data_IF_294402697738
#
_entry.id   IF_294402697738
#
_cell.length_a   1.000
_cell.length_b   1.000
_cell.length_c   1.000
_cell.angle_alpha   90.00
_cell.angle_beta   90.00
_cell.angle_gamma   90.00
#
_symmetry.space_group_name_H-M   'P 1'
#
loop_
_entity.id
_entity.type
_entity.pdbx_description
1 polymer ?
#
# COMPACT_ATOMS: atom_id res chain seq x y z
N UNK A 1 13.26 8.97 -16.58
CA UNK A 1 11.42 8.38 -16.66
C UNK A 1 11.72 9.27 -15.22
N UNK A 2 10.39 10.08 -15.69
CA UNK A 2 10.06 10.88 -14.18
C UNK A 2 9.19 10.07 -13.27
N UNK A 3 9.32 9.15 -13.35
CA UNK A 3 8.32 7.94 -12.24
C UNK A 3 9.05 7.60 -11.03
N UNK A 4 10.13 8.16 -10.91
CA UNK A 4 10.81 7.40 -9.96
C UNK A 4 11.40 8.46 -9.28
N UNK A 5 11.73 8.47 -7.84
CA UNK A 5 12.30 9.52 -7.03
C UNK A 5 13.59 9.41 -7.62
N UNK A 6 14.35 10.45 -7.50
CA UNK A 6 16.24 11.09 -7.44
C UNK A 6 16.51 10.02 -6.13
N UNK A 7 17.77 9.38 -5.49
CA UNK A 7 18.66 9.13 -4.94
C UNK A 7 18.29 10.35 -3.72
N UNK A 8 18.75 11.63 -3.59
CA UNK A 8 18.39 12.48 -2.77
C UNK A 8 17.13 12.95 -2.33
N UNK A 9 16.02 12.92 -2.87
CA UNK A 9 14.52 13.08 -3.45
C UNK A 9 14.14 11.57 -2.31
N UNK A 10 14.53 10.99 -2.45
CA UNK A 10 14.01 9.18 -1.51
C UNK A 10 15.08 9.68 -0.22
N UNK A 11 16.07 10.12 0.30
CA UNK A 11 16.81 10.46 1.89
C UNK A 11 15.85 11.29 2.30
N UNK A 12 15.21 12.26 1.60
CA UNK A 12 14.86 13.60 2.08
C UNK A 12 13.39 12.91 3.15
N UNK A 13 12.62 12.49 1.89
CA UNK A 13 11.45 11.91 1.78
C UNK A 13 11.50 10.48 3.56
N UNK A 14 12.27 9.84 3.14
CA UNK A 14 12.96 8.78 4.26
C UNK A 14 12.79 9.30 5.46
N UNK A 15 13.81 10.37 5.19
CA UNK A 15 14.22 11.41 6.71
C UNK A 15 13.29 11.70 7.56
N UNK A 16 12.39 12.46 6.66
CA UNK A 16 10.94 13.17 7.09
C UNK A 16 10.38 11.72 7.86
N UNK A 17 9.89 10.74 7.31
CA UNK A 17 9.16 9.62 7.87
C UNK A 17 9.90 9.22 9.07
N UNK A 18 10.91 9.02 9.08
CA UNK A 18 11.65 8.50 10.46
C UNK A 18 11.46 9.28 11.61
N UNK A 19 11.84 10.08 11.28
CA UNK A 19 11.99 12.09 12.05
C UNK A 19 10.36 11.92 12.71
N UNK A 20 9.10 11.86 11.69
CA UNK A 20 7.97 11.98 12.29
C UNK A 20 7.61 10.69 13.50
N UNK A 21 7.88 9.38 12.98
CA UNK A 21 8.04 8.65 13.67
C UNK A 21 8.30 8.70 15.48
N UNK A 22 9.39 8.98 14.97
CA UNK A 22 10.27 9.38 16.62
C UNK A 22 9.69 10.41 17.63
N UNK A 23 8.72 11.32 16.09
CA UNK A 23 8.41 12.39 17.50
C UNK A 23 7.20 11.50 18.65
N UNK A 24 6.84 11.04 17.89
CA UNK A 24 5.57 10.17 18.07
C UNK A 24 5.85 8.85 18.73
N UNK A 25 7.15 8.69 18.96
CA UNK A 25 7.69 7.32 19.73
C UNK A 25 8.46 7.07 20.62
N UNK A 26 8.64 8.40 21.53
CA UNK A 26 9.84 8.64 22.16
C UNK A 26 10.89 8.52 21.71
N UNK A 27 11.00 9.10 20.42
CA UNK A 27 12.59 8.75 19.80
C UNK A 27 13.05 7.65 19.43
N UNK A 28 12.56 6.80 19.53
CA UNK A 28 12.67 5.61 18.85
C UNK A 28 12.73 5.45 17.35
N UNK A 29 13.55 4.60 16.56
CA UNK A 29 12.90 4.06 15.51
C UNK A 29 12.05 3.23 15.26
N UNK A 30 11.48 3.11 14.05
CA UNK A 30 10.90 2.01 13.41
C UNK A 30 11.09 0.74 13.51
N UNK A 31 10.90 -0.37 14.35
CA UNK A 31 11.41 -1.70 13.39
C UNK A 31 11.15 -2.10 12.22
N UNK A 32 10.41 -1.92 12.11
CA UNK A 32 10.05 -2.19 10.63
C UNK A 32 8.98 -1.09 9.84
N UNK A 33 9.44 -1.00 8.35
CA UNK A 33 9.05 0.13 7.23
C UNK A 33 8.61 -0.63 6.46
N UNK A 34 7.48 -0.58 5.84
CA UNK A 34 7.32 -0.88 4.44
C UNK A 34 6.28 -0.17 3.92
N UNK A 35 6.64 0.10 2.74
CA UNK A 35 6.63 0.89 1.71
C UNK A 35 5.64 0.56 0.72
N UNK A 36 4.70 1.01 0.46
CA UNK A 36 3.74 0.38 -0.90
C UNK A 36 4.00 1.38 -2.03
N UNK A 37 3.68 0.63 -2.77
CA UNK A 37 4.15 1.92 -4.42
C UNK A 37 3.08 1.01 -5.51
N UNK A 38 2.92 1.83 -6.56
CA UNK A 38 2.13 1.09 -7.50
C UNK A 38 3.33 0.55 -8.78
N UNK A 39 4.15 1.14 -8.40
CA UNK A 39 5.37 0.64 -9.60
C UNK A 39 6.39 0.14 -9.06
N UNK A 40 7.23 -0.63 -9.50
CA UNK A 40 9.07 -1.18 -8.37
C UNK A 40 9.25 0.37 -8.20
N UNK A 41 10.25 -0.19 -6.83
CA UNK A 41 11.21 0.73 -6.93
C UNK A 41 12.42 0.91 -7.52
N UNK A 42 13.27 1.77 -7.81
CA UNK A 42 14.53 2.16 -8.57
C UNK A 42 15.37 1.58 -7.68
N UNK A 43 16.58 1.00 -8.25
CA UNK A 43 17.43 0.97 -7.03
C UNK A 43 18.16 2.25 -6.72
N UNK A 44 18.06 3.25 -7.20
CA UNK A 44 18.89 5.07 -6.24
C UNK A 44 17.51 5.26 -4.90
N UNK A 45 15.97 5.02 -5.58
CA UNK A 45 15.41 5.06 -4.31
C UNK A 45 15.90 3.96 -3.46
N UNK A 46 15.78 2.75 -3.28
CA UNK A 46 15.88 1.92 -2.48
C UNK A 46 17.32 2.39 -1.39
N UNK A 47 18.20 2.71 -2.24
CA UNK A 47 19.91 3.27 -1.78
C UNK A 47 19.22 4.73 -0.84
N UNK A 48 18.44 5.32 -1.08
CA UNK A 48 17.88 6.87 -0.59
C UNK A 48 17.60 6.37 0.72
N UNK A 49 16.31 5.45 0.22
CA UNK A 49 15.83 4.58 2.09
C UNK A 49 16.81 4.23 3.13
N UNK A 50 17.59 3.54 2.30
CA UNK A 50 18.47 2.29 3.40
C UNK A 50 19.56 3.56 3.81
N UNK A 51 20.38 4.48 3.25
CA UNK A 51 20.96 4.97 3.56
C UNK A 51 20.34 6.16 4.64
N UNK A 52 19.29 6.42 4.53
CA UNK A 52 18.44 7.53 6.03
C UNK A 52 18.15 6.50 7.02
N UNK A 53 17.15 5.20 6.70
CA UNK A 53 16.84 4.35 7.71
C UNK A 53 17.78 3.72 8.89
N UNK A 54 17.95 3.76 10.11
CA UNK A 54 18.62 2.93 10.87
C UNK A 54 19.31 1.54 10.79
N UNK A 55 20.04 0.92 10.86
CA UNK A 55 20.51 -0.60 9.89
C UNK A 55 19.71 -0.91 10.54
N UNK A 56 19.14 -1.31 12.10
CA UNK A 56 18.48 -2.37 12.90
C UNK A 56 16.63 -2.21 12.16
N UNK A 57 16.62 -1.06 11.63
CA UNK A 57 15.23 -1.20 11.02
C UNK A 57 14.94 -2.32 9.61
N UNK A 58 13.95 -2.82 9.62
CA UNK A 58 13.72 -3.79 8.25
C UNK A 58 13.13 -2.72 7.36
N UNK A 59 13.45 -2.30 6.49
CA UNK A 59 13.07 -1.76 5.23
C UNK A 59 12.63 -2.89 4.28
N UNK A 60 10.86 -2.85 3.94
CA UNK A 60 10.23 -3.46 2.52
C UNK A 60 9.58 -2.57 2.19
N UNK A 61 10.14 -3.28 0.79
CA UNK A 61 9.07 -2.37 -0.37
C UNK A 61 8.13 -3.01 -1.18
N UNK A 62 7.67 -2.86 -1.28
CA UNK A 62 5.98 -3.48 -1.25
C UNK A 62 5.00 -3.32 -2.94
N UNK A 63 5.33 -3.62 -4.26
CA UNK A 63 3.99 -3.13 -5.16
C UNK A 63 3.12 -3.65 -5.03
N UNK A 64 1.77 -2.77 -4.73
CA UNK A 64 0.58 -3.37 -4.85
C UNK A 64 -0.22 -2.92 -6.23
N UNK A 65 -1.13 -3.51 -6.65
CA UNK A 65 -1.93 -3.05 -8.00
C UNK A 65 -3.06 -3.89 -8.26
N UNK A 66 -4.01 -3.27 -8.72
CA UNK A 66 -5.60 -4.31 -9.18
C UNK A 66 -4.30 -5.10 -10.41
N UNK A 67 -4.74 -6.59 -10.52
CA UNK A 67 -4.36 -7.29 -11.38
C UNK A 67 -5.97 -7.91 -12.36
N UNK A 68 -6.28 -7.31 -13.39
CA UNK A 68 -7.19 -8.07 -14.51
C UNK A 68 -7.12 -8.96 -15.06
N UNK A 69 -5.72 -9.28 -15.00
CA UNK A 69 -6.05 -10.50 -16.46
C UNK A 69 -5.87 -11.93 -15.04
N UNK A 70 -5.87 -12.12 -13.86
CA UNK A 70 -6.65 -13.01 -13.22
C UNK A 70 -7.57 -12.98 -12.40
N UNK A 71 -8.68 -14.15 -12.87
CA UNK A 71 -9.82 -14.42 -12.06
C UNK A 71 -9.81 -15.57 -11.40
N UNK A 72 -10.42 -15.76 -10.06
CA UNK A 72 -10.76 -16.90 -9.65
C UNK A 72 -12.20 -17.56 -9.79
N UNK A 73 -12.71 -18.69 -9.90
CA UNK A 73 -13.66 -19.34 -9.89
C UNK A 73 -13.82 -20.27 -8.66
N UNK A 74 -15.30 -20.77 -8.04
CA UNK A 74 -15.52 -21.37 -7.48
C UNK A 74 -16.48 -22.22 -7.91
N UNK A 75 -16.12 -24.14 -8.22
CA UNK A 75 -17.57 -24.59 -8.34
C UNK A 75 -18.19 -24.82 -7.18
N UNK A 76 -19.87 -24.32 -7.68
CA UNK A 76 -21.21 -24.45 -6.63
C UNK A 76 -21.32 -22.58 -6.94
N UNK A 77 -22.60 -22.60 -6.20
CA UNK A 77 -23.37 -21.41 -5.68
C UNK A 77 -23.06 -20.40 -4.82
N UNK A 78 -21.46 -20.54 -4.35
CA UNK A 78 -20.85 -20.19 -3.47
C UNK A 78 -20.13 -19.18 -4.16
N UNK A 79 -19.89 -17.73 -3.80
CA UNK A 79 -19.00 -16.54 -4.47
C UNK A 79 -17.74 -16.92 -3.92
N UNK A 80 -16.52 -16.41 -4.15
CA UNK A 80 -15.21 -15.99 -4.06
C UNK A 80 -14.79 -15.32 -2.87
N UNK A 81 -14.47 -15.95 -1.27
CA UNK A 81 -14.92 -14.65 -0.16
C UNK A 81 -13.48 -14.03 0.09
N UNK A 82 -14.14 -12.52 0.14
CA UNK A 82 -12.99 -11.54 0.41
C UNK A 82 -12.21 -12.35 1.46
N UNK A 83 -10.92 -11.88 0.89
CA UNK A 83 -9.56 -12.19 1.81
C UNK A 83 -8.95 -13.83 1.40
N UNK A 84 -9.67 -14.05 0.25
CA UNK A 84 -8.71 -15.33 -0.30
C UNK A 84 -7.44 -14.81 -0.64
N UNK A 85 -6.53 -15.76 -0.93
CA UNK A 85 -4.96 -15.05 -0.93
C UNK A 85 -4.36 -16.46 -1.78
N UNK A 86 -3.96 -16.37 -3.22
CA UNK A 86 -2.79 -17.36 -2.91
C UNK A 86 -1.34 -16.74 -3.55
N UNK A 87 -0.38 -17.28 -2.69
CA UNK A 87 0.95 -17.34 -2.44
C UNK A 87 1.68 -17.93 -4.04
N UNK A 88 2.29 -17.28 -5.04
CA UNK A 88 2.95 -17.68 -6.59
C UNK A 88 4.42 -17.72 -5.87
N UNK A 89 4.79 -17.28 -4.53
CA UNK A 89 5.83 -17.41 -4.51
C UNK A 89 6.39 -16.78 -3.27
N UNK A 90 7.37 -16.75 -2.52
CA UNK A 90 8.02 -16.34 -1.83
C UNK A 90 8.06 -14.70 -1.72
N UNK A 91 8.19 -13.91 -2.65
CA UNK A 91 8.17 -12.56 -3.79
C UNK A 91 6.88 -12.49 -3.80
N UNK A 92 5.87 -12.81 -4.39
CA UNK A 92 4.67 -12.59 -4.79
C UNK A 92 3.45 -12.89 -4.46
N UNK A 93 2.52 -12.98 -4.42
CA UNK A 93 0.98 -12.94 -3.90
C UNK A 93 -0.49 -12.59 -4.79
N UNK A 94 -1.43 -13.39 -4.74
CA UNK A 94 -2.67 -12.60 -4.90
C UNK A 94 -3.63 -12.80 -4.03
N UNK A 95 -4.56 -11.52 -3.96
CA UNK A 95 -5.44 -11.01 -2.62
C UNK A 95 -6.57 -10.31 -3.11
N UNK A 96 -7.60 -11.66 -3.33
CA UNK A 96 -9.44 -10.98 -3.40
C UNK A 96 -9.62 -10.29 -1.81
N UNK A 97 -9.65 -8.79 -2.10
CA UNK A 97 -9.90 -7.93 -0.82
C UNK A 97 -10.93 -7.72 -1.97
N UNK A 98 -11.82 -7.99 -2.76
CA UNK A 98 -13.28 -7.74 -2.85
C UNK A 98 -14.04 -9.25 -2.98
N UNK A 99 -14.83 -9.38 -2.84
CA UNK A 99 -15.64 -10.81 -2.58
C UNK A 99 -16.53 -10.84 -1.52
N UNK A 100 -17.36 -12.12 -1.37
CA UNK A 100 -18.67 -12.45 -0.63
C UNK A 100 -18.02 -11.85 0.91
N UNK A 101 -18.50 -11.63 1.82
CA UNK A 101 -18.55 -11.67 3.22
C UNK A 101 -19.25 -12.42 3.79
N UNK A 102 -19.40 -13.55 4.42
CA UNK A 102 -20.11 -14.22 5.03
C UNK A 102 -21.44 -13.41 5.97
N UNK A 103 -19.96 -12.59 6.61
CA UNK A 103 -20.93 -11.91 8.16
C UNK A 103 -21.92 -11.12 7.59
N UNK A 104 -22.04 -10.54 6.33
CA UNK A 104 -23.11 -9.69 5.37
C UNK A 104 -24.14 -10.05 4.74
N UNK A 105 -23.45 -11.35 4.27
CA UNK A 105 -23.92 -12.11 3.42
C UNK A 105 -24.81 -11.47 2.12
N UNK A 106 -23.45 -10.75 1.97
CA UNK A 106 -23.51 -9.80 0.47
C UNK A 106 -22.39 -9.99 -0.11
N UNK A 107 -21.98 -9.63 -1.36
CA UNK A 107 -21.31 -9.35 -2.41
C UNK A 107 -21.51 -7.98 -3.03
N UNK A 108 -20.93 -7.21 -3.00
CA UNK A 108 -20.66 -5.73 -3.48
C UNK A 108 -20.44 -5.79 -5.01
N UNK A 109 -20.52 -6.16 -5.83
CA UNK A 109 -20.31 -6.34 -7.40
C UNK A 109 -21.35 -7.84 -8.26
N UNK A 110 -21.38 -7.35 -9.16
CA UNK A 110 -22.21 -8.41 -9.98
C UNK A 110 -20.83 -8.92 -10.98
N UNK A 111 -19.84 -8.42 -11.18
CA UNK A 111 -18.28 -9.13 -11.51
C UNK A 111 -17.79 -10.00 -10.93
N UNK A 112 -17.04 -10.81 -11.39
CA UNK A 112 -15.89 -11.85 -10.56
C UNK A 112 -14.69 -10.52 -10.13
N UNK A 113 -14.43 -10.43 -8.65
CA UNK A 113 -13.19 -9.59 -7.89
C UNK A 113 -12.30 -9.98 -9.11
N UNK A 114 -11.38 -9.25 -9.12
CA UNK A 114 -9.96 -8.84 -9.60
C UNK A 114 -9.56 -8.88 -8.04
N UNK A 115 -8.09 -9.61 -8.40
CA UNK A 115 -7.09 -9.59 -6.92
C UNK A 115 -6.14 -8.28 -7.22
N UNK A 116 -5.75 -8.25 -5.75
CA UNK A 116 -4.33 -7.41 -5.96
C UNK A 116 -3.40 -8.08 -6.19
N UNK A 117 -2.79 -7.57 -7.18
CA UNK A 117 -1.18 -8.50 -6.91
C UNK A 117 -0.88 -7.75 -5.98
N UNK A 118 0.36 -8.41 -5.35
CA UNK A 118 1.34 -8.54 -4.12
C UNK A 118 2.61 -8.75 -4.41
N UNK A 119 3.94 -7.12 -4.65
CA UNK A 119 5.27 -8.08 -4.87
C UNK A 119 6.53 -7.48 -4.07
N UNK A 120 6.82 -8.34 -3.11
CA UNK A 120 7.97 -7.84 -2.83
C UNK A 120 9.24 -7.71 -3.28
N UNK A 121 9.47 -6.22 -4.02
CA UNK A 121 10.68 -5.68 -4.85
C UNK A 121 11.95 -5.49 -3.82
N UNK A 122 11.74 -4.96 -2.64
CA UNK A 122 12.77 -5.54 -2.17
C UNK A 122 12.83 -5.64 -0.35
N UNK A 123 13.96 -5.68 0.05
CA UNK A 123 13.82 -6.23 1.86
C UNK A 123 13.35 -7.69 1.87
N UNK A 124 13.29 -7.79 3.24
CA UNK A 124 12.77 -9.79 3.11
C UNK A 124 11.33 -9.30 4.06
N UNK A 125 10.29 -10.20 3.95
CA UNK A 125 9.12 -10.28 5.01
C UNK A 125 8.57 -11.51 4.52
N UNK A 126 7.90 -12.00 5.26
CA UNK A 126 6.75 -13.20 4.95
C UNK A 126 5.32 -13.06 4.29
N UNK A 127 5.60 -13.14 2.86
CA UNK A 127 4.46 -12.90 2.08
C UNK A 127 3.30 -12.83 2.42
N UNK A 128 3.07 -13.99 3.34
CA UNK A 128 2.13 -14.44 3.94
C UNK A 128 0.88 -13.34 4.61
N UNK A 129 2.18 -12.33 5.78
CA UNK A 129 2.41 -11.31 6.95
C UNK A 129 1.69 -10.60 5.82
N UNK A 130 2.53 -10.35 4.63
CA UNK A 130 2.38 -8.52 3.95
C UNK A 130 0.76 -9.40 3.75
N UNK A 131 0.30 -10.11 3.04
CA UNK A 131 -0.87 -9.98 2.31
C UNK A 131 -2.14 -9.66 3.59
N UNK A 132 -2.10 -10.73 4.72
CA UNK A 132 -2.82 -10.16 6.30
C UNK A 132 -2.82 -8.78 6.24
N UNK A 133 -1.21 -8.39 6.14
CA UNK A 133 -1.83 -6.74 6.47
C UNK A 133 -1.82 -5.59 5.41
N UNK A 134 -2.06 -5.85 4.24
CA UNK A 134 -2.83 -5.55 2.66
C UNK A 134 -4.22 -5.69 3.62
N UNK A 135 -4.58 -7.06 3.85
CA UNK A 135 -6.11 -6.85 3.47
C UNK A 135 -6.72 -6.29 4.67
N UNK A 136 -5.77 -6.06 6.10
CA UNK A 136 -6.04 -5.16 7.20
C UNK A 136 -6.69 -3.67 6.66
N UNK A 137 -5.30 -3.38 6.01
CA UNK A 137 -5.77 -1.62 5.37
C UNK A 137 -6.59 -1.47 4.52
N UNK A 138 -6.84 -2.28 3.75
CA UNK A 138 -7.97 -2.14 2.86
C UNK A 138 -9.10 -2.69 3.67
N UNK A 139 -9.43 -2.68 5.03
CA UNK A 139 -10.61 -2.53 6.05
C UNK A 139 -10.82 -1.25 6.43
N UNK A 140 -9.54 -0.55 6.22
CA UNK A 140 -9.49 1.22 7.42
C UNK A 140 -10.21 1.92 6.02
N UNK A 141 -11.55 2.38 6.53
CA UNK A 141 -12.04 3.74 5.73
C UNK A 141 -12.31 4.52 6.99
N UNK A 142 -11.86 5.69 5.75
CA UNK A 142 -12.09 7.02 7.24
C UNK A 142 -13.05 7.80 7.05
N UNK A 143 -13.50 7.39 6.01
CA UNK A 143 -14.29 8.71 5.31
C UNK A 143 -16.12 8.25 4.95
N UNK A 144 -16.01 6.82 4.40
CA UNK A 144 -17.27 6.20 4.08
C UNK A 144 -17.33 5.63 4.54
N UNK A 145 -19.21 4.82 5.30
CA UNK A 145 -19.99 3.90 5.22
C UNK A 145 -19.71 2.41 4.30
N UNK A 146 -18.59 2.21 3.88
CA UNK A 146 -18.33 1.48 2.57
C UNK A 146 -17.64 0.39 3.38
N UNK A 147 -17.94 -1.10 3.57
CA UNK A 147 -17.19 -2.34 3.91
C UNK A 147 -15.43 -2.24 3.48
N UNK A 148 -14.47 -1.54 3.04
CA UNK A 148 -13.60 -1.51 2.78
C UNK A 148 -13.78 -1.01 1.05
N UNK A 149 -12.35 -0.72 0.51
CA UNK A 149 -12.41 -0.21 -0.58
C UNK A 149 -11.55 -1.03 -1.73
N UNK A 150 -11.30 -2.72 -1.19
CA UNK A 150 -10.50 -2.91 -2.14
C UNK A 150 -9.07 -3.11 -2.34
N UNK A 151 -8.48 -1.56 -2.04
CA UNK A 151 -7.14 -0.92 -2.36
C UNK A 151 -7.00 -0.64 -0.73
N UNK A 152 -5.51 -0.84 -0.71
CA UNK A 152 -5.14 0.11 0.80
C UNK A 152 -5.19 0.89 1.21
N UNK A 153 -5.73 1.02 2.31
CA UNK A 153 -5.70 2.77 2.68
C UNK A 153 -4.68 3.48 2.34
N UNK A 154 -3.15 3.34 2.37
CA UNK A 154 -1.63 3.79 2.64
C UNK A 154 -1.67 4.34 0.75
N UNK A 155 -2.04 3.53 -0.18
CA UNK A 155 -2.56 3.68 -1.56
C UNK A 155 -3.78 4.50 -1.84
N UNK A 156 -4.52 4.31 -0.98
CA UNK A 156 -5.50 5.17 -1.51
C UNK A 156 -5.58 6.48 -1.32
N UNK A 157 -4.92 6.66 0.04
CA UNK A 157 -4.60 8.51 0.38
C UNK A 157 -3.43 8.45 -0.52
N UNK A 158 -2.62 8.38 -1.11
CA UNK A 158 -1.37 8.78 -1.43
C UNK A 158 -1.97 8.97 -3.63
N UNK A 159 -2.97 8.19 -3.88
CA UNK A 159 -4.00 8.24 -4.95
C UNK A 159 -4.28 9.65 -4.82
N UNK A 160 -5.41 10.03 -3.45
CA UNK A 160 -6.15 11.20 -3.63
C UNK A 160 -5.12 12.66 -3.35
N UNK A 161 -3.92 12.31 -2.87
CA UNK A 161 -3.12 13.82 -2.85
C UNK A 161 -2.63 13.85 -3.89
N UNK A 162 -1.97 13.05 -4.59
CA UNK A 162 -1.66 13.04 -5.85
C UNK A 162 -2.79 13.81 -6.74
N UNK A 163 -3.81 13.48 -7.19
CA UNK A 163 -4.78 14.25 -7.91
C UNK A 163 -5.10 15.44 -7.51
N UNK A 164 -5.13 15.69 -5.91
CA UNK A 164 -4.95 17.17 -5.69
C UNK A 164 -3.75 18.13 -6.34
N UNK A 165 -2.82 17.46 -5.52
CA UNK A 165 -1.43 18.13 -6.24
C UNK A 165 -1.48 18.52 -8.01
N UNK A 166 -1.69 17.10 -8.57
CA UNK A 166 -1.59 17.52 -10.09
C UNK A 166 -2.53 18.45 -10.70
N UNK A 167 -3.66 18.57 -9.99
CA UNK A 167 -5.12 19.29 -10.42
C UNK A 167 -4.62 21.00 -10.33
N UNK A 168 -4.04 21.11 -9.40
CA UNK A 168 -3.49 22.28 -8.41
C UNK A 168 -2.02 22.33 -8.62
N UNK A 169 -1.19 22.38 -8.95
CA UNK A 169 -0.12 22.83 -8.67
C UNK A 169 0.38 23.82 -7.50
N UNK A 170 1.26 23.83 -6.52
CA UNK A 170 1.40 24.62 -5.78
C UNK A 170 2.40 25.36 -6.55
N UNK A 171 2.59 26.99 -6.59
CA UNK A 171 3.44 27.83 -7.12
C UNK A 171 4.00 28.79 -5.72
N UNK A 172 3.63 28.35 -4.49
CA UNK A 172 4.30 28.75 -3.54
C UNK A 172 4.86 27.60 -2.72
N UNK A 173 5.73 27.90 -1.87
CA UNK A 173 6.51 27.18 -1.17
C UNK A 173 5.55 26.95 0.53
N UNK A 174 3.89 27.12 0.23
CA UNK A 174 3.13 27.32 1.57
C UNK A 174 3.54 25.62 2.09
N UNK A 175 3.75 25.22 3.11
CA UNK A 175 3.73 24.04 4.08
C UNK A 175 2.68 23.06 3.81
N UNK A 176 2.83 21.95 3.30
CA UNK A 176 1.71 20.97 3.10
C UNK A 176 0.45 21.20 4.29
N UNK A 177 -1.11 20.94 3.90
CA UNK A 177 -1.86 21.23 4.55
C UNK A 177 -1.63 20.02 5.63
N UNK A 178 -2.57 19.81 6.64
CA UNK A 178 -2.50 18.57 7.31
C UNK A 178 -3.33 17.56 6.50
N UNK A 179 -3.32 16.20 6.77
CA UNK A 179 -3.84 15.37 6.18
C UNK A 179 -5.24 15.13 5.51
N UNK A 180 -5.80 15.74 6.74
CA UNK A 180 -7.37 15.90 6.64
C UNK A 180 -8.11 16.65 5.43
N UNK A 181 -7.04 17.47 5.20
CA UNK A 181 -7.66 18.70 3.72
C UNK A 181 -7.22 17.65 2.43
N UNK A 182 -6.72 16.61 2.26
CA UNK A 182 -6.76 15.75 1.21
C UNK A 182 -7.86 14.61 1.14
N UNK A 183 -8.57 14.33 2.32
CA UNK A 183 -9.28 13.31 2.36
C UNK A 183 -10.60 13.41 2.40
#
# INVERSE_FOLDING_TARGET
DDFHLPKEKAKSLMAMVVDAYRKNHGGQAPKELFIHGKTRFSAEEWEGFKETVPAETNVVCGRIRKDAGMKLYRHGTMNIARGVGWVKSQWMAYLWTKGFVPRLQTYAGREVPNPLSIEICRGVADIKQVMADVLALTKLNYNACIFGDGVPVTLRFADAVGEILTAAPRKNELPPLPFRYYI
#
